data_IF_487246757959
#
_entry.id   IF_487246757959
#
_cell.length_a   1.000
_cell.length_b   1.000
_cell.length_c   1.000
_cell.angle_alpha   90.00
_cell.angle_beta   90.00
_cell.angle_gamma   90.00
#
_symmetry.space_group_name_H-M   'P 1'
#
loop_
_entity.id
_entity.type
_entity.pdbx_description
1 polymer ?
#
# COMPACT_ATOMS: atom_id res chain seq x y z
N UNK A 1 -2.59 28.09 6.48
CA UNK A 1 -3.33 27.71 7.84
C UNK A 1 -2.37 26.53 8.01
N UNK A 2 -2.11 26.17 8.67
CA UNK A 2 -1.39 24.56 9.26
C UNK A 2 -2.59 23.76 9.47
N UNK A 3 -2.07 22.78 9.07
CA UNK A 3 -2.95 21.30 9.14
C UNK A 3 -2.80 20.37 10.60
N UNK A 4 -3.90 20.99 11.69
CA UNK A 4 -3.53 20.73 12.94
C UNK A 4 -4.22 19.43 13.05
N UNK A 5 -5.38 18.27 12.36
CA UNK A 5 -5.79 16.82 12.46
C UNK A 5 -5.74 16.14 10.93
N UNK A 6 -5.00 14.88 11.37
CA UNK A 6 -5.08 14.43 9.82
C UNK A 6 -5.34 13.44 10.66
N UNK A 7 -4.64 12.18 9.30
CA UNK A 7 -4.07 10.31 9.44
C UNK A 7 -2.75 10.53 8.93
N UNK A 8 -1.62 9.88 9.34
CA UNK A 8 -0.59 9.98 8.52
C UNK A 8 -0.56 8.40 8.41
N UNK A 9 -0.22 7.97 7.11
CA UNK A 9 -0.53 6.60 6.46
C UNK A 9 1.31 5.98 5.83
N UNK A 10 1.42 5.12 6.00
CA UNK A 10 2.23 4.26 5.20
C UNK A 10 2.49 2.52 5.01
N UNK A 11 2.37 2.15 3.98
CA UNK A 11 1.67 0.67 3.57
C UNK A 11 2.93 -0.07 3.48
N UNK A 12 3.27 -1.90 3.31
CA UNK A 12 4.07 -2.21 3.01
C UNK A 12 3.15 -3.19 1.62
N UNK A 13 4.10 -3.72 0.92
CA UNK A 13 3.02 -4.09 -0.08
C UNK A 13 4.46 -5.46 -0.66
N UNK A 14 3.63 -6.21 -1.31
CA UNK A 14 4.47 -7.10 -2.25
C UNK A 14 4.72 -7.02 -3.85
N UNK A 15 4.91 -5.68 -3.95
CA UNK A 15 5.24 -4.87 -4.95
C UNK A 15 4.46 -3.63 -5.83
N UNK A 16 4.49 -3.38 -7.00
CA UNK A 16 4.21 -1.79 -7.20
C UNK A 16 2.82 -1.51 -8.10
N UNK A 17 1.92 -2.48 -8.14
CA UNK A 17 0.64 -2.50 -8.91
C UNK A 17 -0.16 -3.17 -8.03
N UNK A 18 -1.33 -2.21 -7.85
CA UNK A 18 -2.13 -2.57 -6.76
C UNK A 18 -3.48 -3.49 -7.70
N UNK A 19 -3.20 -3.31 -8.80
CA UNK A 19 -3.81 -4.60 -9.47
C UNK A 19 -3.69 -6.08 -9.24
N UNK A 20 -2.00 -6.35 -9.08
CA UNK A 20 -1.77 -7.52 -9.04
C UNK A 20 -0.80 -8.14 -7.67
N UNK A 21 -0.45 -6.75 -7.17
CA UNK A 21 -0.40 -7.06 -5.78
C UNK A 21 -1.04 -6.85 -4.36
N UNK A 22 -0.68 -7.20 -3.34
CA UNK A 22 -0.85 -7.29 -2.14
C UNK A 22 -0.66 -6.19 -1.24
N UNK A 23 -1.24 -5.50 -0.37
CA UNK A 23 -0.78 -5.12 1.37
C UNK A 23 -0.09 -6.50 1.86
N UNK A 24 0.50 -6.19 2.84
CA UNK A 24 1.73 -6.72 3.83
C UNK A 24 1.76 -6.07 5.20
N UNK A 25 1.70 -4.86 5.50
CA UNK A 25 1.13 -3.99 6.30
C UNK A 25 0.68 -2.74 6.45
N UNK A 26 -0.10 -2.46 7.12
CA UNK A 26 -0.55 -0.68 7.17
C UNK A 26 -0.49 -0.38 8.70
N UNK A 27 0.85 1.01 8.50
CA UNK A 27 0.67 2.21 9.34
C UNK A 27 -0.43 2.98 9.81
N UNK A 28 -0.89 3.43 10.34
CA UNK A 28 -1.17 4.32 10.54
C UNK A 28 -1.10 5.94 11.64
N UNK A 29 -0.82 6.66 12.02
CA UNK A 29 -1.66 7.63 13.17
C UNK A 29 -2.22 8.82 12.73
N UNK A 30 -3.14 8.51 13.95
CA UNK A 30 -4.14 10.17 14.00
C UNK A 30 -3.06 11.60 14.89
N UNK A 31 -2.99 12.56 14.29
CA UNK A 31 -2.49 13.30 14.58
C UNK A 31 -3.89 14.79 14.69
N UNK A 32 -3.62 14.43 15.98
CA UNK A 32 -4.94 16.28 16.12
C UNK A 32 -4.00 17.19 17.12
N UNK A 33 -4.66 18.33 17.01
CA UNK A 33 -3.23 19.57 17.33
C UNK A 33 -1.62 19.10 17.01
N UNK A 34 -1.61 18.36 16.02
CA UNK A 34 0.06 18.54 15.97
C UNK A 34 0.69 17.45 16.84
N UNK A 35 -0.13 16.07 17.48
CA UNK A 35 0.37 15.49 18.57
C UNK A 35 -0.14 13.87 17.85
N UNK A 36 0.41 13.37 18.48
CA UNK A 36 -0.22 11.65 17.92
C UNK A 36 -1.02 11.20 19.19
N UNK A 37 -2.24 10.86 18.71
CA UNK A 37 -3.34 10.22 19.95
C UNK A 37 -3.52 8.72 19.42
N UNK A 38 -3.88 8.13 18.31
CA UNK A 38 -3.64 6.62 18.05
C UNK A 38 -3.15 6.36 17.03
N UNK A 39 -2.57 4.92 17.04
CA UNK A 39 -2.00 4.33 16.08
C UNK A 39 -2.65 3.08 15.94
N UNK A 40 -2.25 2.64 14.34
CA UNK A 40 -2.65 1.11 14.26
C UNK A 40 -1.36 0.54 13.25
N UNK A 41 -1.23 -0.44 13.49
CA UNK A 41 -0.12 -1.28 13.28
C UNK A 41 -0.78 -2.81 12.72
N UNK A 42 -1.13 -3.31 11.71
CA UNK A 42 -1.89 -4.50 10.92
C UNK A 42 -1.24 -4.93 9.53
N UNK A 43 -1.05 -6.36 10.26
CA UNK A 43 -0.17 -7.08 8.90
C UNK A 43 -1.27 -7.54 8.12
N UNK A 44 -1.32 -7.84 6.76
CA UNK A 44 -2.27 -8.63 6.03
C UNK A 44 -1.93 -9.52 5.20
N UNK A 45 -2.36 -10.43 5.49
CA UNK A 45 -2.03 -11.54 4.82
C UNK A 45 -2.35 -11.70 3.33
N UNK A 46 -1.42 -11.64 2.24
CA UNK A 46 -1.67 -11.79 0.97
C UNK A 46 -2.39 -12.85 0.57
N UNK A 47 -2.23 -14.15 0.70
CA UNK A 47 -2.84 -15.50 0.40
C UNK A 47 -1.76 -16.03 -0.27
N UNK A 48 -0.24 -15.48 -0.54
CA UNK A 48 0.87 -16.24 -1.05
C UNK A 48 2.00 -16.23 -0.57
N UNK A 49 2.80 -17.08 -1.08
CA UNK A 49 3.92 -16.54 -0.35
C UNK A 49 4.70 -15.18 -1.09
N UNK A 50 5.16 -14.62 0.47
CA UNK A 50 6.33 -13.27 0.13
C UNK A 50 7.28 -13.53 -0.57
N UNK A 51 8.06 -12.71 -1.31
CA UNK A 51 9.26 -13.39 -2.75
C UNK A 51 10.24 -12.84 -2.01
N UNK A 52 11.58 -13.96 -1.52
CA UNK A 52 12.29 -13.42 -0.88
C UNK A 52 12.94 -11.92 -1.18
N UNK A 53 12.88 -11.52 -2.26
CA UNK A 53 13.12 -9.93 -2.34
C UNK A 53 12.45 -8.78 -1.48
N UNK A 54 11.03 -9.11 -1.41
CA UNK A 54 10.24 -8.80 -0.75
C UNK A 54 10.46 -8.10 0.77
N UNK A 55 10.83 -9.56 1.40
CA UNK A 55 11.28 -10.25 2.60
C UNK A 55 12.54 -9.39 2.89
N UNK A 56 13.71 -9.25 1.83
CA UNK A 56 14.78 -8.79 2.37
C UNK A 56 14.75 -7.01 1.94
N UNK A 57 13.49 -6.56 1.54
CA UNK A 57 13.63 -5.32 1.33
C UNK A 57 12.43 -4.55 2.94
N UNK A 58 11.78 -5.33 3.32
CA UNK A 58 10.43 -4.78 4.19
C UNK A 58 10.88 -5.61 5.59
N UNK A 59 11.29 -6.46 5.73
CA UNK A 59 11.22 -7.85 7.11
C UNK A 59 10.35 -8.67 6.94
N UNK A 60 9.34 -8.55 6.45
CA UNK A 60 8.08 -8.85 6.40
C UNK A 60 8.35 -10.61 6.24
N UNK A 61 7.97 -11.02 6.66
CA UNK A 61 7.94 -12.40 6.51
C UNK A 61 6.64 -13.55 6.47
N UNK A 62 6.68 -14.16 5.62
CA UNK A 62 5.15 -15.53 5.59
C UNK A 62 4.66 -15.77 6.96
N UNK A 63 5.45 -15.92 8.07
CA UNK A 63 5.33 -16.28 9.36
C UNK A 63 4.70 -14.58 9.90
N UNK A 64 4.98 -13.86 9.65
CA UNK A 64 4.32 -12.38 10.49
C UNK A 64 3.11 -12.37 9.89
N UNK A 65 3.25 -12.18 8.37
CA UNK A 65 1.24 -12.44 7.62
C UNK A 65 0.43 -13.34 7.66
N UNK A 66 1.06 -14.76 8.09
CA UNK A 66 0.23 -15.96 8.65
C UNK A 66 -0.93 -15.73 9.08
N UNK A 67 -0.55 -15.16 10.16
CA UNK A 67 -1.97 -14.91 11.19
C UNK A 67 -2.68 -13.20 10.72
N UNK A 68 -2.08 -12.40 9.75
CA UNK A 68 -2.44 -11.04 9.52
C UNK A 68 -4.19 -11.15 9.14
N UNK A 69 -4.48 -9.83 9.00
CA UNK A 69 -6.01 -9.82 8.21
C UNK A 69 -6.31 -9.79 6.71
N UNK A 70 -7.81 -10.49 6.46
CA UNK A 70 -7.76 -10.53 5.12
C UNK A 70 -7.74 -8.72 4.56
N UNK A 71 -7.16 -8.81 3.31
CA UNK A 71 -7.13 -7.81 3.03
C UNK A 71 -8.60 -6.73 2.81
N UNK A 72 -9.46 -7.36 2.72
CA UNK A 72 -11.19 -7.21 3.05
C UNK A 72 -11.08 -6.25 4.45
N UNK A 73 -10.61 -7.14 5.43
CA UNK A 73 -10.80 -6.50 6.88
C UNK A 73 -9.79 -5.59 7.33
N UNK A 74 -8.55 -5.34 6.50
CA UNK A 74 -7.57 -4.79 6.62
C UNK A 74 -8.21 -3.11 6.34
N UNK A 75 -8.59 -3.35 5.22
CA UNK A 75 -8.95 -2.26 4.35
C UNK A 75 -10.13 -1.41 5.31
N UNK A 76 -11.03 -2.44 6.09
CA UNK A 76 -12.39 -2.17 6.53
C UNK A 76 -11.36 -1.00 7.93
N UNK A 77 -11.35 -1.94 8.32
CA UNK A 77 -10.24 -1.42 9.74
C UNK A 77 -9.62 -0.05 9.56
N UNK A 78 -8.97 0.13 8.27
CA UNK A 78 -8.09 1.40 7.89
C UNK A 78 -8.60 2.10 8.02
N UNK A 79 -9.68 1.84 6.61
CA UNK A 79 -11.12 3.30 6.43
C UNK A 79 -11.64 3.50 7.77
N UNK A 80 -12.39 2.80 8.71
CA UNK A 80 -12.60 3.17 9.94
C UNK A 80 -11.44 4.17 10.85
N UNK A 81 -10.62 3.60 11.12
CA UNK A 81 -9.15 4.38 11.66
C UNK A 81 -9.17 5.64 11.12
N UNK A 82 -8.70 5.78 9.95
CA UNK A 82 -8.66 7.16 8.81
C UNK A 82 -9.90 7.90 9.06
N UNK A 83 -11.46 7.19 8.80
CA UNK A 83 -12.87 8.09 9.11
C UNK A 83 -13.00 9.09 8.19
N UNK A 84 -12.97 10.18 8.62
CA UNK A 84 -12.88 11.50 7.55
C UNK A 84 -11.75 12.73 7.11
N UNK A 85 -10.53 11.91 7.86
CA UNK A 85 -9.25 12.82 8.10
C UNK A 85 -8.45 12.99 6.51
N UNK A 86 -8.42 14.44 6.35
CA UNK A 86 -7.17 14.34 5.66
C UNK A 86 -5.88 13.78 5.64
N UNK A 87 -5.17 13.07 4.53
CA UNK A 87 -4.32 12.19 5.09
C UNK A 87 -2.40 12.78 4.73
N UNK A 88 -2.03 12.66 4.93
CA UNK A 88 -0.84 12.79 4.86
C UNK A 88 0.38 11.78 4.62
N UNK A 89 1.20 11.34 3.46
CA UNK A 89 2.46 10.29 3.57
C UNK A 89 3.33 11.20 2.55
N UNK A 90 4.48 9.74 2.61
CA UNK A 90 5.17 10.11 1.96
C UNK A 90 5.28 9.52 0.29
N UNK A 91 5.04 10.19 -0.59
CA UNK A 91 4.67 9.41 -1.97
C UNK A 91 2.55 9.34 -1.74
N UNK A 92 2.26 9.78 -0.90
CA UNK A 92 0.92 9.09 -0.49
C UNK A 92 0.15 8.46 -1.88
N UNK A 93 0.09 9.03 -2.91
CA UNK A 93 -0.65 8.34 -3.77
C UNK A 93 -0.71 6.68 -4.24
N UNK A 94 0.83 6.38 -3.90
CA UNK A 94 1.22 5.37 -4.12
C UNK A 94 -0.06 4.23 -3.19
N UNK A 95 0.30 4.47 -1.73
CA UNK A 95 -0.47 3.86 -0.47
C UNK A 95 -1.86 3.46 -0.74
N UNK A 96 -2.64 5.15 -1.14
CA UNK A 96 -3.83 5.08 -1.21
C UNK A 96 -3.86 4.04 -2.63
N UNK A 97 -3.45 4.01 -3.61
CA UNK A 97 -3.51 3.07 -4.98
C UNK A 97 -4.17 1.89 -4.49
N UNK A 98 -3.42 1.21 -3.52
CA UNK A 98 -3.78 0.27 -2.82
C UNK A 98 -5.32 0.11 -2.21
N UNK A 99 -5.40 1.15 -1.02
CA UNK A 99 -6.56 0.93 -0.81
C UNK A 99 -7.65 1.46 -1.35
N UNK A 100 -7.49 2.67 -2.00
CA UNK A 100 -8.20 2.31 -3.25
C UNK A 100 -8.95 1.42 -4.33
N UNK A 101 -7.94 0.68 -4.63
CA UNK A 101 -8.17 -0.84 -5.04
C UNK A 101 -9.14 -1.27 -4.49
N UNK A 102 -8.84 -1.41 -2.79
CA UNK A 102 -9.72 -2.79 -1.93
C UNK A 102 -10.97 -1.87 -1.83
N UNK A 103 -11.09 -0.60 -1.81
CA UNK A 103 -12.67 0.02 -1.55
C UNK A 103 -12.92 -0.08 -3.01
N UNK A 104 -13.08 0.06 -4.02
CA UNK A 104 -13.31 -0.30 -5.66
C UNK A 104 -13.96 -1.84 -5.62
N UNK A 105 -13.30 -3.38 -5.14
CA UNK A 105 -13.43 -4.13 -4.63
C UNK A 105 -14.20 -4.86 -3.93
N UNK A 106 -14.54 -3.80 -2.58
CA UNK A 106 -15.20 -3.71 -1.72
C UNK A 106 -16.75 -2.83 -2.11
N UNK A 107 -16.51 -2.47 -2.95
CA UNK A 107 -17.83 -1.26 -3.36
C UNK A 107 -18.08 -0.18 -2.93
N UNK A 108 -16.81 0.04 -1.73
CA UNK A 108 -17.07 1.27 -0.69
C UNK A 108 -16.57 2.60 -1.22
N UNK A 109 -17.19 3.92 -0.95
CA UNK A 109 -16.48 5.13 -1.53
C UNK A 109 -15.77 5.10 -0.60
N UNK A 110 -14.19 5.35 -1.30
CA UNK A 110 -12.82 6.15 -0.21
C UNK A 110 -12.30 7.21 -1.06
N UNK A 111 -12.85 8.14 -1.08
CA UNK A 111 -12.50 9.40 -1.86
C UNK A 111 -11.59 10.17 -0.54
N UNK A 112 -10.27 10.56 -0.63
CA UNK A 112 -9.71 11.33 0.60
C UNK A 112 -9.04 12.82 -0.35
N UNK A 113 -8.65 13.58 0.05
CA UNK A 113 -7.58 14.22 0.35
C UNK A 113 -5.90 14.30 0.88
N UNK A 114 -5.29 14.34 0.56
CA UNK A 114 -3.91 14.49 1.36
C UNK A 114 -2.77 15.51 0.54
N UNK A 115 -1.91 15.46 2.24
CA UNK A 115 -0.48 16.24 1.94
C UNK A 115 -0.03 15.16 1.44
N UNK A 116 1.44 15.29 0.16
CA UNK A 116 2.42 14.98 -0.07
C UNK A 116 3.65 15.37 0.44
N UNK A 117 4.39 14.71 1.83
CA UNK A 117 5.88 15.41 2.00
C UNK A 117 7.01 15.00 0.74
N UNK A 118 6.88 14.04 -0.25
CA UNK A 118 8.19 14.06 -0.94
C UNK A 118 7.56 15.28 -2.40
N UNK A 119 6.28 15.43 -2.64
CA UNK A 119 6.27 16.92 -3.20
C UNK A 119 6.50 17.83 -2.64
N UNK A 120 6.43 18.06 -1.52
CA UNK A 120 7.24 19.10 -0.04
C UNK A 120 8.33 19.07 -0.40
N UNK A 121 8.68 18.32 -0.14
CA UNK A 121 10.34 18.13 -0.15
C UNK A 121 11.32 18.54 -1.12
N UNK A 122 10.71 17.66 -2.68
CA UNK A 122 11.14 18.47 -3.73
C UNK A 122 11.15 19.76 -4.10
N UNK A 123 9.97 20.23 -3.85
CA UNK A 123 9.87 21.71 -4.07
C UNK A 123 10.62 22.95 -3.05
N UNK A 124 10.98 22.52 -1.93
CA UNK A 124 11.10 23.33 -0.66
C UNK A 124 12.54 22.85 -0.35
N UNK A 125 12.99 21.89 -0.88
CA UNK A 125 14.45 21.81 0.25
C UNK A 125 15.35 20.81 -1.28
N UNK A 126 16.45 22.16 -1.26
CA UNK A 126 17.48 21.91 -2.26
C UNK A 126 18.78 20.44 -1.71
N UNK A 127 18.52 20.52 -0.53
CA UNK A 127 19.03 19.03 0.05
C UNK A 127 18.09 18.22 0.52
N UNK A 128 18.85 17.01 0.78
CA UNK A 128 19.80 16.41 0.08
C UNK A 128 19.12 16.23 -1.82
N UNK A 129 19.81 15.50 -2.28
CA UNK A 129 19.42 15.28 -3.66
C UNK A 129 18.35 14.36 -3.74
N UNK A 130 18.58 13.48 -2.93
CA UNK A 130 17.29 12.08 -3.38
C UNK A 130 16.40 12.34 -2.07
N UNK A 131 15.45 12.82 -2.54
CA UNK A 131 14.07 12.41 -1.59
C UNK A 131 13.51 11.60 -0.64
N UNK A 132 13.76 10.14 -0.79
CA UNK A 132 13.26 9.37 -0.04
C UNK A 132 13.41 9.53 1.15
N UNK A 133 11.92 8.60 2.29
CA UNK A 133 11.65 9.51 3.67
C UNK A 133 13.17 8.89 3.94
N UNK A 134 13.77 7.83 3.84
CA UNK A 134 14.65 7.20 4.55
C UNK A 134 15.88 8.61 4.59
N UNK A 135 15.84 9.06 3.47
CA UNK A 135 17.53 9.93 2.85
C UNK A 135 16.84 11.30 3.77
N UNK A 136 15.33 11.69 4.04
CA UNK A 136 15.18 13.06 3.89
C UNK A 136 15.49 12.99 5.72
N UNK A 137 15.11 11.56 6.16
CA UNK A 137 15.00 11.18 7.73
C UNK A 137 16.58 11.50 8.33
N UNK A 138 16.98 10.72 7.46
CA UNK A 138 19.22 11.28 7.79
C UNK A 138 19.80 11.83 7.87
N UNK A 139 18.78 12.85 6.53
CA UNK A 139 19.14 14.64 6.76
C UNK A 139 18.79 15.55 7.60
N UNK A 140 17.78 15.07 7.85
CA UNK A 140 17.03 16.38 9.58
C UNK A 140 17.35 15.26 10.83
N UNK A 141 17.91 14.50 10.65
CA UNK A 141 18.17 13.49 12.16
C UNK A 141 17.02 13.36 12.98
N UNK A 142 15.65 12.66 11.78
CA UNK A 142 14.65 12.22 12.08
C UNK A 142 15.18 10.80 12.01
N UNK A 143 14.76 10.25 14.03
CA UNK A 143 14.72 9.01 14.30
C UNK A 143 14.12 7.86 13.62
N UNK A 144 14.13 6.82 12.93
CA UNK A 144 13.05 5.63 12.62
C UNK A 144 14.11 4.58 13.45
N UNK A 145 12.73 4.03 14.57
CA UNK A 145 13.19 2.78 15.25
C UNK A 145 13.49 1.74 14.33
N UNK A 146 12.07 1.37 13.53
CA UNK A 146 12.95 -0.05 12.64
C UNK A 146 12.31 0.63 11.39
N UNK A 147 13.08 0.17 10.33
CA UNK A 147 13.76 0.94 8.78
C UNK A 147 12.68 -0.05 8.80
N UNK A 148 11.76 0.11 7.77
CA UNK A 148 10.54 -0.84 6.23
C UNK A 148 9.47 -1.56 7.16
N UNK A 149 9.40 -0.68 8.62
CA UNK A 149 8.05 -0.77 9.20
C UNK A 149 7.21 0.20 8.47
N UNK A 150 5.97 -0.06 8.33
CA UNK A 150 5.27 0.77 7.69
C UNK A 150 4.59 2.01 8.78
N UNK A 151 4.42 1.49 10.40
CA UNK A 151 3.93 2.45 11.45
C UNK A 151 5.42 3.58 11.78
N UNK A 152 6.66 2.75 11.76
CA UNK A 152 7.60 3.75 12.00
C UNK A 152 7.80 4.98 10.54
N UNK A 153 7.61 4.33 9.38
CA UNK A 153 7.39 5.44 8.40
C UNK A 153 6.55 6.00 8.27
N UNK A 154 4.96 5.68 8.73
CA UNK A 154 4.37 6.82 9.06
C UNK A 154 4.30 7.73 9.99
N UNK A 155 5.04 8.13 11.24
CA UNK A 155 5.56 8.47 12.33
C UNK A 155 6.90 9.35 11.55
N UNK A 156 7.51 8.81 11.53
CA UNK A 156 8.32 9.60 10.45
C UNK A 156 8.49 10.54 9.50
N UNK A 157 7.03 10.07 9.06
CA UNK A 157 6.39 10.85 7.81
C UNK A 157 5.99 11.94 8.58
N UNK A 158 5.12 12.25 9.92
CA UNK A 158 4.72 13.04 10.16
C UNK A 158 5.65 13.82 10.84
N UNK A 159 6.75 13.38 11.49
CA UNK A 159 7.62 14.53 11.81
C UNK A 159 8.21 15.02 10.62
N UNK A 160 8.80 14.73 9.45
CA UNK A 160 9.47 15.49 8.35
C UNK A 160 8.04 16.63 7.83
N UNK A 161 6.89 16.04 7.73
CA UNK A 161 5.51 17.02 8.00
C UNK A 161 5.86 18.18 8.66
N UNK A 162 5.99 18.23 9.89
CA UNK A 162 6.08 19.02 10.74
C UNK A 162 7.10 19.71 10.53
N UNK A 163 8.22 19.36 10.21
CA UNK A 163 9.45 19.91 9.41
C UNK A 163 9.36 20.84 8.62
N UNK A 164 8.72 20.48 7.75
CA UNK A 164 8.78 21.13 6.21
C UNK A 164 7.91 22.33 6.28
N UNK A 165 6.39 21.93 7.08
CA UNK A 165 5.20 23.19 7.09
C UNK A 165 5.46 24.30 8.09
N UNK A 166 6.66 23.72 9.47
CA UNK A 166 6.70 24.63 10.10
C UNK A 166 7.61 25.56 9.20
N UNK A 167 8.38 25.36 8.50
CA UNK A 167 9.98 25.81 7.31
C UNK A 167 9.40 26.46 6.97
N UNK A 168 8.82 25.68 5.80
CA UNK A 168 8.16 26.17 4.33
C UNK A 168 6.84 26.64 4.22
N UNK A 169 5.83 26.18 4.77
CA UNK A 169 4.69 27.05 5.09
C UNK A 169 4.11 27.84 4.86
N UNK A 170 4.90 29.06 5.53
CA UNK A 170 4.73 30.49 5.30
C UNK A 170 4.53 30.84 3.41
N UNK A 171 5.51 29.89 3.34
CA UNK A 171 6.74 30.62 2.07
C UNK A 171 5.90 30.20 0.60
N UNK A 172 5.54 28.70 0.76
CA UNK A 172 5.16 27.78 -0.06
C UNK A 172 3.51 27.01 0.42
N UNK A 173 2.40 27.98 0.59
CA UNK A 173 1.26 27.63 1.45
C UNK A 173 0.74 26.63 0.40
N UNK A 174 0.69 26.40 -0.84
CA UNK A 174 0.27 25.78 -2.16
C UNK A 174 0.41 24.47 -1.94
N UNK A 175 1.62 24.10 -1.34
CA UNK A 175 1.93 22.58 -1.41
C UNK A 175 1.65 21.96 -0.02
N UNK A 176 1.30 22.57 0.91
CA UNK A 176 0.67 22.03 1.90
C UNK A 176 -0.95 22.15 1.94
N UNK A 177 -1.41 22.35 1.06
CA UNK A 177 -2.95 22.02 1.34
C UNK A 177 -3.57 20.92 0.68
N UNK A 178 -4.21 19.99 1.11
CA UNK A 178 -4.77 19.17 0.77
C UNK A 178 -5.13 19.12 -0.36
N UNK A 179 -5.19 18.24 -0.92
CA UNK A 179 -5.38 17.86 -2.68
C UNK A 179 -6.39 16.48 -3.15
N UNK A 180 -7.34 16.20 -3.77
CA UNK A 180 -7.61 15.04 -4.11
C UNK A 180 -6.88 14.09 -4.25
N UNK A 181 -7.14 12.56 -3.81
CA UNK A 181 -6.08 11.79 -4.79
C UNK A 181 -6.73 10.79 -5.31
N UNK A 182 -6.49 11.23 -6.95
CA UNK A 182 -7.83 10.75 -7.81
C UNK A 182 -6.53 9.46 -8.54
N UNK A 183 -7.40 8.59 -8.11
CA UNK A 183 -6.58 6.97 -8.58
C UNK A 183 -8.32 6.02 -8.91
N UNK A 184 -8.31 5.85 -10.50
CA UNK A 184 -9.48 5.37 -10.98
C UNK A 184 -8.92 3.76 -11.15
N UNK A 185 -9.39 3.12 -10.04
CA UNK A 185 -8.97 1.64 -10.56
C UNK A 185 -10.20 0.69 -11.08
N UNK A 186 -10.27 -0.01 -11.81
CA UNK A 186 -11.46 -0.82 -12.11
C UNK A 186 -11.68 -2.11 -10.74
N UNK A 187 -12.97 -2.42 -10.78
CA UNK A 187 -13.19 -3.60 -10.43
C UNK A 187 -12.71 -4.90 -10.37
N UNK A 188 -12.14 -5.32 -9.27
CA UNK A 188 -11.52 -6.73 -9.94
C UNK A 188 -12.67 -7.84 -9.38
N UNK A 189 -12.61 -8.88 -9.94
CA UNK A 189 -14.18 -9.77 -9.73
C UNK A 189 -13.48 -11.04 -9.00
N UNK A 190 -13.52 -11.78 -8.40
CA UNK A 190 -12.85 -13.28 -8.06
C UNK A 190 -13.14 -14.22 -9.12
N UNK A 191 -12.26 -14.90 -9.16
CA UNK A 191 -12.15 -16.00 -9.98
C UNK A 191 -13.23 -17.08 -10.01
N UNK A 192 -14.02 -17.06 -11.04
CA UNK A 192 -15.08 -18.44 -11.27
C UNK A 192 -14.50 -19.53 -11.17
N UNK A 193 -15.71 -20.23 -10.78
CA UNK A 193 -15.04 -21.53 -9.98
C UNK A 193 -14.72 -22.82 -10.90
N UNK A 194 -15.03 -22.14 -12.37
CA UNK A 194 -14.82 -23.30 -13.40
C UNK A 194 -13.15 -22.48 -13.70
N UNK A 195 -13.21 -21.37 -13.82
CA UNK A 195 -11.61 -20.71 -14.44
C UNK A 195 -10.70 -21.55 -13.29
N UNK A 196 -11.13 -21.44 -12.03
CA UNK A 196 -9.97 -21.87 -11.08
C UNK A 196 -9.55 -23.16 -11.12
N UNK A 197 -11.13 -24.29 -11.75
CA UNK A 197 -10.94 -25.61 -12.44
C UNK A 197 -9.70 -25.92 -13.08
N UNK A 198 -9.84 -24.97 -14.63
CA UNK A 198 -9.36 -25.16 -15.56
C UNK A 198 -7.39 -24.29 -15.36
N UNK A 199 -7.54 -23.51 -14.78
CA UNK A 199 -5.92 -23.37 -13.92
C UNK A 199 -5.61 -24.50 -13.48
N UNK A 200 -6.21 -24.95 -12.40
CA UNK A 200 -5.65 -26.28 -11.55
C UNK A 200 -5.52 -27.27 -12.57
N UNK A 201 -6.25 -27.79 -13.40
CA UNK A 201 -6.10 -28.90 -14.29
C UNK A 201 -4.66 -28.37 -15.61
N UNK A 202 -4.67 -27.25 -15.99
CA UNK A 202 -3.80 -27.02 -16.57
C UNK A 202 -2.36 -27.30 -15.90
N UNK A 203 -1.96 -27.10 -14.51
CA UNK A 203 -0.78 -26.61 -13.82
C UNK A 203 -0.59 -28.15 -13.64
N UNK A 204 -1.41 -28.55 -13.03
CA UNK A 204 -0.87 -30.46 -12.33
C UNK A 204 -0.65 -30.96 -14.02
N UNK A 205 -1.75 -30.90 -15.09
CA UNK A 205 -0.90 -31.65 -16.08
C UNK A 205 0.45 -31.43 -16.52
N UNK A 206 0.66 -29.98 -16.66
CA UNK A 206 2.28 -29.60 -16.73
C UNK A 206 3.02 -29.55 -15.17
N UNK A 207 2.70 -30.36 -14.40
CA UNK A 207 3.30 -30.43 -12.98
C UNK A 207 3.82 -29.31 -12.37
N UNK A 208 3.48 -27.77 -11.89
CA UNK A 208 3.62 -26.69 -12.42
C UNK A 208 3.18 -26.59 -10.92
N UNK A 209 3.63 -26.44 -9.88
CA UNK A 209 3.43 -25.43 -8.35
C UNK A 209 2.93 -24.25 -8.85
N UNK A 210 1.79 -23.82 -8.69
CA UNK A 210 1.29 -22.45 -8.52
C UNK A 210 1.16 -21.98 -7.37
N UNK A 211 1.80 -20.92 -6.52
CA UNK A 211 1.69 -20.16 -5.84
C UNK A 211 0.94 -19.14 -5.51
N UNK A 212 -0.41 -19.12 -5.70
CA UNK A 212 -1.32 -18.19 -5.60
C UNK A 212 -2.22 -18.21 -4.54
N UNK A 213 -3.24 -17.19 -4.18
CA UNK A 213 -4.00 -16.95 -3.25
C UNK A 213 -5.70 -17.46 -3.55
N UNK A 214 -5.74 -18.80 -3.88
CA UNK A 214 -6.21 -19.24 -4.59
C UNK A 214 -7.99 -19.03 -3.98
N UNK A 215 -8.07 -18.41 -3.11
CA UNK A 215 -9.36 -17.47 -2.57
C UNK A 215 -9.32 -16.16 -2.82
N UNK A 216 -8.31 -15.87 -3.12
CA UNK A 216 -8.41 -14.21 -3.46
C UNK A 216 -8.05 -13.99 -4.89
N UNK A 217 -7.65 -14.99 -5.73
CA UNK A 217 -7.72 -15.10 -7.34
C UNK A 217 -8.95 -14.28 -8.20
N UNK A 218 -8.48 -13.46 -8.66
CA UNK A 218 -9.37 -12.52 -9.81
C UNK A 218 -9.35 -13.13 -11.11
N UNK A 219 -10.82 -13.26 -11.89
CA UNK A 219 -10.79 -13.64 -13.51
C UNK A 219 -9.63 -13.50 -13.95
N UNK A 220 -9.42 -11.53 -13.55
CA UNK A 220 -7.95 -11.40 -14.79
C UNK A 220 -7.16 -11.94 -14.31
N UNK A 221 -6.57 -11.96 -12.85
CA UNK A 221 -5.42 -13.18 -12.70
C UNK A 221 -5.32 -14.63 -13.36
N UNK A 222 -6.68 -15.10 -13.19
CA UNK A 222 -6.87 -16.54 -13.59
C UNK A 222 -6.64 -16.26 -14.87
N UNK A 223 -7.02 -15.61 -15.69
CA UNK A 223 -7.52 -15.44 -17.16
C UNK A 223 -5.72 -15.05 -17.66
N UNK A 224 -4.75 -14.45 -17.17
CA UNK A 224 -3.44 -14.40 -17.22
C UNK A 224 -2.61 -15.37 -16.80
N UNK A 225 -2.98 -15.75 -16.00
CA UNK A 225 -1.68 -17.06 -15.32
C UNK A 225 -2.49 -18.48 -16.62
N UNK A 226 -3.71 -18.50 -16.93
CA UNK A 226 -4.05 -19.65 -18.07
C UNK A 226 -3.26 -19.09 -19.24
N UNK A 227 -3.26 -17.99 -20.18
CA UNK A 227 -2.55 -17.53 -20.72
C UNK A 227 -1.01 -18.07 -20.73
N UNK A 228 -0.18 -17.68 -20.03
CA UNK A 228 0.96 -17.35 -19.76
C UNK A 228 1.13 -19.01 -19.78
N UNK A 229 0.49 -20.05 -18.60
CA UNK A 229 1.01 -21.54 -18.73
C UNK A 229 0.80 -22.46 -20.41
N UNK A 230 -0.22 -21.74 -21.05
CA UNK A 230 -0.64 -22.19 -22.49
C UNK A 230 0.97 -21.74 -23.20
N UNK A 231 0.82 -20.59 -23.35
CA UNK A 231 2.11 -20.00 -23.96
C UNK A 231 3.40 -20.90 -23.76
N UNK A 232 3.63 -21.13 -22.32
CA UNK A 232 5.02 -22.12 -22.18
C UNK A 232 5.08 -22.90 -22.40
N UNK A 233 3.74 -24.14 -22.24
CA UNK A 233 3.90 -25.54 -21.83
C UNK A 233 2.41 -26.18 -23.15
N UNK A 234 1.72 -25.08 -23.49
CA UNK A 234 0.93 -25.87 -24.49
C UNK A 234 -0.25 -26.15 -23.75
N UNK A 235 -1.48 -26.46 -24.36
CA UNK A 235 -2.65 -26.61 -24.15
C UNK A 235 -2.82 -27.80 -23.15
N UNK A 236 -4.04 -28.37 -22.76
CA UNK A 236 -4.19 -29.58 -21.79
C UNK A 236 -4.79 -30.77 -23.89
N UNK A 237 -4.78 -31.63 -23.62
CA UNK A 237 -4.75 -32.62 -24.62
C UNK A 237 -6.34 -32.93 -24.80
N UNK A 238 -7.02 -32.33 -24.06
CA UNK A 238 -8.53 -32.30 -24.09
C UNK A 238 -9.42 -31.10 -24.46
N UNK A 239 -8.91 -30.00 -25.04
CA UNK A 239 -9.60 -28.70 -25.09
C UNK A 239 -9.90 -28.37 -26.54
#
# INVERSE_FOLDING_TARGET
MILQDYTVIDLEMTGLHPKNDAMLEVGAAKIRNGEVTDTMDIFVNPGRKIAPEITELTGITDEMVKEGLSPAEAFHKTAEFIGDDILVGHNIIFDYSFLKQQAVNEKVPFEKKAVDTLKAARKCMLRPEKKSLECLCDYLDIEREQEHRAIYDALATHELYQYLQKTYGETNPEIFEPKDLIYKPKRQTPATKIQKIHLKELADYHKIELDIAWEQLTRSEASRLMDKLISQYGRCPKD
#
